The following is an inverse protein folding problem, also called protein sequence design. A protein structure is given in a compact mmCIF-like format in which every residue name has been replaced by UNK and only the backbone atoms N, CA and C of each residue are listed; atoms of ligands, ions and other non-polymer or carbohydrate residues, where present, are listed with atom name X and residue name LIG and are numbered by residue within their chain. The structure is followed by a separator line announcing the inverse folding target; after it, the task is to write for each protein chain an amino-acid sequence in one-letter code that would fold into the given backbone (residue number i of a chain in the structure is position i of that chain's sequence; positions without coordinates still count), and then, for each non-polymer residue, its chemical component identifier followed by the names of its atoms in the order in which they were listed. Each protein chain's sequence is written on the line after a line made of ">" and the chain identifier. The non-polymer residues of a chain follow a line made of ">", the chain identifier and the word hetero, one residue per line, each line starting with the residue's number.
data_IF_348851473660
#
_entry.id   IF_348851473660
#
_cell.length_a   1.000
_cell.length_b   1.000
_cell.length_c   1.000
_cell.angle_alpha   90.00
_cell.angle_beta   90.00
_cell.angle_gamma   90.00
#
_symmetry.space_group_name_H-M   'P 1'
#
loop_
_entity.id
_entity.type
_entity.pdbx_description
1 polymer ?
#
# COMPACT_ATOMS: atom_id res chain seq x y z
N UNK A 1 5.62 20.74 -11.29
CA UNK A 1 4.68 20.00 -10.51
C UNK A 1 3.78 20.47 -10.51
N UNK A 2 2.54 20.98 -11.02
CA UNK A 2 1.37 20.99 -10.93
C UNK A 2 0.63 20.31 -9.73
N UNK A 3 -0.15 20.41 -8.82
CA UNK A 3 -1.33 19.74 -7.82
C UNK A 3 -1.74 18.00 -8.48
N UNK A 4 -2.37 18.46 -9.50
CA UNK A 4 -2.61 16.85 -10.68
C UNK A 4 -1.57 16.43 -11.05
N UNK A 5 -0.72 17.34 -11.45
CA UNK A 5 0.75 15.71 -11.83
C UNK A 5 1.10 15.23 -10.19
N UNK A 6 1.41 16.11 -8.89
CA UNK A 6 1.79 15.64 -8.37
C UNK A 6 0.77 14.36 -7.34
N UNK A 7 -0.43 14.53 -7.53
CA UNK A 7 -1.77 13.70 -7.73
C UNK A 7 -1.05 12.30 -8.39
N UNK A 8 -1.26 12.05 -9.66
CA UNK A 8 -1.01 11.63 -10.50
C UNK A 8 0.16 10.22 -10.47
N UNK A 9 1.43 11.20 -10.50
CA UNK A 9 2.99 10.19 -9.81
C UNK A 9 2.92 10.00 -8.47
N UNK A 10 1.97 10.05 -7.79
CA UNK A 10 1.85 9.48 -6.77
C UNK A 10 0.87 8.12 -6.47
N UNK A 11 -0.45 8.18 -7.35
CA UNK A 11 -0.77 7.18 -7.89
C UNK A 11 -0.16 6.08 -8.54
N UNK A 12 0.87 6.58 -9.78
CA UNK A 12 1.44 5.79 -10.62
C UNK A 12 2.78 5.26 -9.82
N UNK A 13 2.88 5.63 -8.65
CA UNK A 13 4.56 4.96 -7.90
C UNK A 13 3.93 4.19 -7.06
N UNK A 14 2.35 4.19 -6.17
CA UNK A 14 1.60 3.72 -5.51
C UNK A 14 1.57 2.35 -6.39
N UNK A 15 0.95 2.32 -7.33
CA UNK A 15 0.26 1.35 -8.47
C UNK A 15 1.64 -0.20 -8.64
N UNK A 16 2.34 0.91 -9.34
CA UNK A 16 4.04 0.36 -9.62
C UNK A 16 4.62 -0.30 -8.51
N UNK A 17 4.56 0.19 -7.34
CA UNK A 17 5.11 -0.60 -6.33
C UNK A 17 4.27 -1.71 -6.20
N UNK A 18 2.53 -1.65 -5.82
CA UNK A 18 1.93 -3.01 -5.52
C UNK A 18 2.19 -3.87 -6.35
N UNK A 19 2.11 -3.87 -7.70
CA UNK A 19 2.02 -4.87 -8.73
C UNK A 19 3.15 -5.90 -8.79
N UNK A 20 4.63 -5.14 -8.26
CA UNK A 20 5.56 -6.53 -7.85
C UNK A 20 5.78 -6.64 -6.26
N UNK A 21 4.80 -6.40 -5.68
CA UNK A 21 4.89 -6.85 -4.38
C UNK A 21 4.02 -8.06 -3.85
N UNK A 22 4.08 -9.33 -3.18
CA UNK A 22 3.42 -10.10 -3.43
C UNK A 22 2.20 -10.28 -3.04
N UNK A 23 1.71 -10.70 -4.20
CA UNK A 23 -0.17 -10.39 -3.79
C UNK A 23 -1.14 -11.59 -3.08
N UNK A 24 -2.11 -11.02 -2.60
CA UNK A 24 -2.67 -11.71 -1.93
C UNK A 24 -3.14 -11.31 -0.57
N UNK A 25 -4.32 -11.62 0.17
CA UNK A 25 -4.52 -11.23 1.20
C UNK A 25 -3.32 -11.69 2.32
N UNK A 26 -3.11 -10.52 3.00
CA UNK A 26 -2.20 -10.20 3.96
C UNK A 26 -2.50 -10.46 5.08
N UNK A 27 -2.22 -11.34 5.76
CA UNK A 27 -2.93 -11.87 7.61
C UNK A 27 -1.64 -12.45 8.35
N UNK A 28 -1.96 -12.01 9.37
CA UNK A 28 -1.20 -13.02 10.85
C UNK A 28 -1.34 -14.05 10.68
N UNK A 29 0.28 -14.49 10.10
CA UNK A 29 -0.79 -16.38 10.09
C UNK A 29 -0.06 -16.81 11.98
N UNK A 30 0.91 -17.09 12.48
CA UNK A 30 1.11 -17.50 13.85
C UNK A 30 2.93 -17.04 14.45
N UNK A 31 3.69 -17.70 15.38
CA UNK A 31 4.92 -16.69 15.35
C UNK A 31 5.97 -17.47 14.69
N UNK A 32 6.94 -16.77 14.19
CA UNK A 32 7.95 -17.06 13.26
C UNK A 32 9.43 -16.65 14.50
N UNK A 33 10.01 -17.65 14.73
CA UNK A 33 10.79 -17.19 15.76
C UNK A 33 10.29 -16.47 16.81
N UNK A 34 9.18 -16.65 17.20
CA UNK A 34 8.42 -15.90 18.28
C UNK A 34 8.12 -14.71 18.68
N UNK A 35 8.24 -14.53 16.77
CA UNK A 35 7.26 -12.76 16.31
C UNK A 35 6.06 -13.27 15.56
N UNK A 36 5.19 -12.18 15.11
CA UNK A 36 4.18 -12.49 14.55
C UNK A 36 4.90 -12.09 13.09
N UNK A 37 4.61 -13.74 12.23
CA UNK A 37 4.64 -13.71 10.99
C UNK A 37 3.63 -13.43 9.96
N UNK A 38 3.42 -12.27 9.24
CA UNK A 38 2.90 -12.08 8.08
C UNK A 38 3.06 -13.03 6.75
N UNK A 39 1.72 -13.34 6.58
CA UNK A 39 1.99 -14.04 5.35
C UNK A 39 0.84 -13.55 4.16
N UNK A 40 1.28 -14.10 3.13
CA UNK A 40 -0.33 -13.92 2.14
C UNK A 40 -0.94 -14.87 1.55
N UNK A 41 -2.04 -15.15 1.90
CA UNK A 41 -2.98 -16.25 1.47
C UNK A 41 -3.87 -15.86 0.27
N UNK A 42 -3.20 -16.86 -0.52
CA UNK A 42 -3.81 -17.09 -1.74
C UNK A 42 -5.54 -17.56 -2.54
N UNK A 43 -5.72 -17.35 -3.75
CA UNK A 43 -6.83 -17.72 -3.95
C UNK A 43 -6.99 -19.77 -4.27
N UNK A 44 -5.98 -20.23 -4.94
CA UNK A 44 -5.67 -21.38 -4.75
C UNK A 44 -5.41 -21.86 -3.32
N UNK A 45 -5.42 -21.16 -2.27
CA UNK A 45 -4.99 -21.99 -0.82
C UNK A 45 -3.97 -21.94 -0.43
N UNK A 46 -2.67 -21.52 -1.82
CA UNK A 46 -1.49 -21.28 -1.00
C UNK A 46 -1.63 -20.15 -0.05
N UNK A 47 -0.23 -20.27 0.73
CA UNK A 47 0.37 -19.43 1.41
C UNK A 47 1.51 -19.41 1.07
N UNK A 48 1.95 -17.45 1.22
CA UNK A 48 4.11 -17.37 1.34
C UNK A 48 4.07 -16.62 2.47
N UNK A 49 5.68 -16.40 2.80
CA UNK A 49 5.84 -15.85 4.06
C UNK A 49 6.03 -14.51 3.39
N UNK A 50 5.36 -13.21 4.13
CA UNK A 50 5.73 -11.76 3.32
C UNK A 50 6.70 -10.92 4.62
N UNK A 51 6.76 -11.33 6.15
CA UNK A 51 7.73 -10.58 6.50
C UNK A 51 7.35 -11.20 8.25
N UNK A 52 8.35 -11.08 8.77
CA UNK A 52 8.88 -11.10 10.49
C UNK A 52 8.35 -9.93 10.99
N UNK A 53 7.71 -10.00 11.81
CA UNK A 53 7.51 -8.34 12.43
C UNK A 53 7.30 -8.59 13.79
N UNK A 54 7.47 -6.72 14.71
CA UNK A 54 7.39 -6.70 15.65
C UNK A 54 5.74 -6.92 15.65
N UNK A 55 4.89 -7.03 17.00
CA UNK A 55 3.45 -7.37 17.05
C UNK A 55 3.01 -6.41 16.71
N UNK A 56 3.11 -4.62 17.52
CA UNK A 56 2.71 -3.62 16.90
C UNK A 56 2.24 -3.47 15.12
N UNK A 57 3.78 -3.61 14.67
CA UNK A 57 3.84 -3.07 13.28
C UNK A 57 2.75 -4.13 12.25
N UNK A 58 3.13 -5.50 12.78
CA UNK A 58 2.43 -6.50 12.03
C UNK A 58 1.02 -6.36 11.66
N UNK A 59 0.48 -5.80 12.29
CA UNK A 59 -1.19 -4.78 12.22
C UNK A 59 -1.55 -3.80 11.48
N UNK A 60 0.55 -2.55 10.88
CA UNK A 60 0.51 -2.08 10.22
C UNK A 60 0.45 -2.56 8.84
N UNK A 61 1.19 -4.07 8.90
CA UNK A 61 1.73 -3.92 7.49
C UNK A 61 0.69 -5.07 6.82
N UNK A 62 -0.23 -5.82 7.76
CA UNK A 62 -1.30 -5.77 6.97
C UNK A 62 -2.74 -5.32 6.72
N UNK A 63 -2.71 -4.15 7.18
CA UNK A 63 -3.78 -3.31 7.20
C UNK A 63 -3.63 -2.04 6.08
N UNK A 64 -1.89 -2.36 5.78
CA UNK A 64 -1.57 -1.69 4.32
C UNK A 64 -1.04 -2.18 3.34
N UNK A 65 -1.71 -3.58 3.18
CA UNK A 65 -1.05 -4.25 2.72
C UNK A 65 -0.95 -3.76 1.14
N UNK A 66 -0.84 -4.65 -0.26
CA UNK A 66 -1.05 -4.21 -1.19
C UNK A 66 -1.97 -3.51 -1.46
N UNK A 67 -3.36 -4.85 -1.18
CA UNK A 67 -4.36 -4.63 -1.44
C UNK A 67 -5.00 -3.10 -1.21
N UNK A 68 -4.87 -1.98 -0.55
CA UNK A 68 -4.88 -0.67 -0.56
C UNK A 68 -4.79 0.12 -1.59
N UNK A 69 -3.64 -0.37 -2.56
CA UNK A 69 -3.05 0.40 -3.68
C UNK A 69 -3.88 0.71 -4.61
N UNK A 70 -4.71 -0.03 -4.83
CA UNK A 70 -5.73 0.26 -6.15
C UNK A 70 -7.06 0.70 -5.52
N UNK A 71 -6.91 1.40 -4.40
CA UNK A 71 -8.56 2.15 -3.78
C UNK A 71 -7.68 3.42 -3.97
N UNK A 72 -6.98 3.46 -3.17
CA UNK A 72 -5.95 4.62 -3.22
C UNK A 72 -5.49 5.40 -4.33
N UNK A 73 -5.12 4.84 -5.02
CA UNK A 73 -4.11 5.35 -6.67
C UNK A 73 -6.12 5.66 -7.43
N UNK A 74 -7.02 4.84 -6.84
CA UNK A 74 -8.06 5.19 -7.75
C UNK A 74 -8.61 6.69 -7.24
N UNK A 75 -8.39 7.23 -5.85
CA UNK A 75 -8.84 8.38 -5.19
C UNK A 75 -8.15 9.42 -5.73
N UNK A 76 -6.65 9.26 -6.03
CA UNK A 76 -5.85 10.11 -6.22
C UNK A 76 -6.00 10.65 -7.44
N UNK A 77 -6.52 9.59 -8.34
CA UNK A 77 -6.70 10.18 -10.13
C UNK A 77 -7.78 10.38 -9.95
N UNK A 78 -8.87 10.11 -9.52
CA UNK A 78 -10.03 11.15 -9.42
C UNK A 78 -9.96 12.62 -9.04
N UNK A 79 -8.87 12.71 -8.06
CA UNK A 79 -8.84 13.93 -7.32
C UNK A 79 -8.14 14.68 -8.75
N UNK A 80 -7.23 14.32 -9.39
CA UNK A 80 -5.95 15.28 -9.91
C UNK A 80 -7.19 15.59 -11.63
N UNK A 81 -7.83 14.36 -11.77
CA UNK A 81 -8.90 14.43 -12.97
C UNK A 81 -10.09 15.54 -12.68
N UNK A 82 -10.32 16.07 -11.33
CA UNK A 82 -11.54 16.82 -11.46
C UNK A 82 -10.58 18.21 -10.40
N UNK A 83 -9.49 18.44 -10.68
CA UNK A 83 -8.94 19.37 -9.74
C UNK A 83 -9.40 19.99 -8.69
N UNK A 84 -10.00 18.84 -7.58
CA UNK A 84 -10.39 19.10 -6.58
C UNK A 84 -9.65 18.11 -5.45
N UNK A 85 -7.67 18.69 -5.70
CA UNK A 85 -6.98 18.34 -4.55
C UNK A 85 -6.81 19.18 -3.95
N UNK A 86 -6.95 18.30 -2.28
CA UNK A 86 -7.66 19.12 -0.95
C UNK A 86 -6.36 19.04 -0.29
N UNK A 87 -5.97 20.11 -0.03
CA UNK A 87 -4.65 20.22 0.93
C UNK A 87 -3.78 18.86 1.78
N UNK A 88 -5.09 18.22 2.02
CA UNK A 88 -4.64 17.01 2.92
C UNK A 88 -4.00 16.01 1.80
N UNK A 89 -4.99 15.70 0.55
CA UNK A 89 -4.53 14.62 -0.57
C UNK A 89 -3.26 15.16 -1.27
N UNK A 90 -3.27 16.37 -0.95
CA UNK A 90 -1.60 16.83 -1.89
C UNK A 90 -0.47 16.45 -0.70
N UNK A 91 -0.81 16.65 0.49
CA UNK A 91 -0.09 16.19 1.65
C UNK A 91 0.30 15.02 1.49
N UNK A 92 -0.60 14.17 1.60
CA UNK A 92 -0.46 12.79 1.13
C UNK A 92 0.14 11.64 0.27
N UNK A 93 -0.06 12.88 -1.18
CA UNK A 93 0.98 12.46 -2.03
C UNK A 93 2.24 12.61 -1.95
N UNK A 94 2.85 13.67 -1.46
CA UNK A 94 3.78 14.43 -0.94
C UNK A 94 5.01 13.39 0.03
N UNK A 95 3.84 12.56 0.84
CA UNK A 95 4.49 11.94 1.24
C UNK A 95 4.66 10.56 0.96
N UNK A 96 3.56 9.86 0.26
CA UNK A 96 3.84 9.02 -0.73
C UNK A 96 5.02 9.18 -2.28
N UNK A 97 5.37 10.44 -1.88
CA UNK A 97 6.31 10.26 -2.97
C UNK A 97 7.65 10.54 -2.72
N UNK A 98 7.78 10.87 -1.31
CA UNK A 98 9.10 10.48 -0.75
C UNK A 98 9.53 9.54 0.13
N UNK A 99 8.44 8.60 0.53
CA UNK A 99 8.14 6.76 0.85
C UNK A 99 8.73 6.22 -0.50
N UNK A 100 7.62 6.19 -1.60
CA UNK A 100 7.85 5.22 -2.94
C UNK A 100 9.21 5.03 -3.45
N UNK A 101 9.72 4.35 -3.82
CA UNK A 101 10.97 4.06 -4.51
C UNK A 101 10.30 4.73 -6.29
#
# INVERSE_FOLDING_TARGET
>A
MSDAELLREAADRLTALAARTTPGNWRLGGLLASRPEVIAARADGGTEHVAEARAASAAWITALSPAVAAPLAAVLRAAADDGTGTPALLELARTLLTRLP
#
